data_IF_057735752480
#
_entry.id   IF_057735752480
#
_cell.length_a   1.000
_cell.length_b   1.000
_cell.length_c   1.000
_cell.angle_alpha   90.00
_cell.angle_beta   90.00
_cell.angle_gamma   90.00
#
_symmetry.space_group_name_H-M   'P 1'
#
loop_
_entity.id
_entity.type
_entity.pdbx_description
1 polymer ?
#
# COMPACT_ATOMS: atom_id res chain seq x y z
N UNK A 1 -32.60 8.81 -13.04
CA UNK A 1 -31.77 7.45 -13.18
C UNK A 1 -29.76 7.74 -13.02
N UNK A 2 -29.66 8.03 -12.08
CA UNK A 2 -28.24 7.99 -11.77
C UNK A 2 -27.02 7.07 -12.25
N UNK A 3 -26.39 6.43 -12.91
CA UNK A 3 -25.69 5.62 -13.61
C UNK A 3 -24.67 5.49 -12.38
N UNK A 4 -24.35 5.05 -11.41
CA UNK A 4 -23.31 4.67 -10.72
C UNK A 4 -22.09 4.14 -11.85
N UNK A 5 -21.36 4.72 -12.66
CA UNK A 5 -19.71 3.74 -12.77
C UNK A 5 -19.36 3.03 -11.89
N UNK A 6 -19.45 2.08 -11.57
CA UNK A 6 -18.84 0.93 -11.03
C UNK A 6 -17.25 0.73 -11.68
N UNK A 7 -16.43 1.28 -11.16
CA UNK A 7 -15.14 1.04 -11.42
C UNK A 7 -15.07 -0.31 -11.12
N UNK A 8 -14.26 -1.44 -11.84
CA UNK A 8 -13.95 -2.17 -11.26
C UNK A 8 -12.57 -2.32 -11.28
N UNK A 9 -11.83 -2.25 -10.00
CA UNK A 9 -11.04 -2.48 -9.50
C UNK A 9 -10.44 -3.90 -9.57
N UNK A 10 -9.40 -4.00 -10.09
CA UNK A 10 -9.02 -5.45 -11.28
C UNK A 10 -8.39 -6.00 -9.60
N UNK A 11 -9.09 -7.69 -10.00
CA UNK A 11 -8.98 -8.67 -8.94
C UNK A 11 -7.13 -8.43 -8.76
N UNK A 12 -6.64 -8.53 -9.76
CA UNK A 12 -4.97 -8.37 -9.49
C UNK A 12 -4.69 -7.23 -8.39
N UNK A 13 -5.28 -6.34 -7.98
CA UNK A 13 -4.91 -5.04 -7.54
C UNK A 13 -5.26 -5.52 -6.17
N UNK A 14 -6.68 -6.44 -5.97
CA UNK A 14 -6.93 -6.76 -4.27
C UNK A 14 -6.10 -7.73 -3.88
N UNK A 15 -5.44 -8.46 -5.20
CA UNK A 15 -4.55 -9.19 -4.38
C UNK A 15 -3.49 -8.99 -3.89
N UNK A 16 -2.81 -7.71 -4.32
CA UNK A 16 -1.88 -7.22 -3.73
C UNK A 16 -2.02 -6.44 -2.10
N UNK A 17 -2.75 -5.97 -2.36
CA UNK A 17 -4.25 -5.80 -1.13
C UNK A 17 -3.64 -6.47 0.10
N UNK A 18 -4.43 -7.58 -0.34
CA UNK A 18 -4.05 -8.78 0.88
C UNK A 18 -2.78 -9.17 1.39
N UNK A 19 -1.94 -9.17 0.11
CA UNK A 19 -0.71 -9.51 0.32
C UNK A 19 0.05 -8.19 1.22
N UNK A 20 -0.05 -7.51 1.28
CA UNK A 20 0.57 -5.91 1.69
C UNK A 20 -0.02 -5.87 3.12
N UNK A 21 -0.98 -6.28 3.33
CA UNK A 21 -2.09 -6.45 4.50
C UNK A 21 -1.57 -7.60 5.51
N UNK A 22 -1.11 -8.48 4.91
CA UNK A 22 -1.00 -10.12 5.19
C UNK A 22 0.59 -9.55 5.70
N UNK A 23 1.90 -9.44 5.57
CA UNK A 23 2.85 -8.66 5.46
C UNK A 23 2.84 -8.38 6.35
N UNK A 24 1.99 -7.23 6.28
CA UNK A 24 2.40 -5.68 7.68
C UNK A 24 1.80 -6.26 8.71
N UNK A 25 0.85 -7.72 9.27
CA UNK A 25 0.60 -7.73 10.13
C UNK A 25 1.44 -8.52 10.97
N UNK A 26 2.10 -9.46 10.08
CA UNK A 26 3.26 -10.15 10.49
C UNK A 26 4.42 -9.57 10.86
N UNK A 27 5.06 -8.26 10.17
CA UNK A 27 6.16 -7.63 11.02
C UNK A 27 5.65 -6.40 12.23
N UNK A 28 4.39 -6.41 12.70
CA UNK A 28 4.11 -5.38 13.38
C UNK A 28 3.75 -6.50 14.22
N UNK A 29 3.40 -7.35 14.52
CA UNK A 29 3.46 -8.79 15.20
C UNK A 29 5.00 -9.12 15.83
N UNK A 30 5.91 -9.14 14.88
CA UNK A 30 7.06 -9.16 15.18
C UNK A 30 8.05 -8.33 16.19
N UNK A 31 6.99 -7.15 16.74
CA UNK A 31 7.42 -6.12 16.69
C UNK A 31 8.45 -5.01 16.35
N UNK A 32 8.57 -4.69 14.80
CA UNK A 32 9.32 -3.68 13.87
C UNK A 32 8.33 -2.76 14.15
N UNK A 33 9.36 -1.91 14.42
CA UNK A 33 9.16 -0.27 14.15
C UNK A 33 8.62 -0.11 13.20
N UNK A 34 7.40 1.28 12.88
CA UNK A 34 6.52 1.31 12.12
C UNK A 34 7.59 1.73 10.67
N UNK A 35 9.26 2.55 10.94
CA UNK A 35 10.36 2.43 10.39
C UNK A 35 9.67 1.21 9.22
N UNK A 36 10.68 0.43 10.74
CA UNK A 36 11.09 -1.23 9.76
C UNK A 36 10.07 -1.65 8.56
N UNK A 37 9.24 -1.57 9.48
CA UNK A 37 7.80 -2.32 8.48
C UNK A 37 7.14 -1.34 7.08
N UNK A 38 7.55 -0.39 6.77
CA UNK A 38 7.18 0.41 5.75
C UNK A 38 8.26 0.11 4.96
N UNK A 39 9.68 -0.13 5.09
CA UNK A 39 10.54 -0.61 4.59
C UNK A 39 10.88 -1.85 3.91
N UNK A 40 9.79 -2.67 4.58
CA UNK A 40 10.07 -3.83 4.35
C UNK A 40 8.65 -4.22 3.23
N UNK A 41 8.14 -3.39 3.27
CA UNK A 41 6.62 -3.13 2.50
C UNK A 41 7.32 -2.77 0.85
N UNK A 42 7.79 -1.88 1.34
CA UNK A 42 8.62 -1.23 0.09
C UNK A 42 9.15 -1.76 -0.88
N UNK A 43 10.07 -2.50 -0.29
CA UNK A 43 11.53 -4.10 -1.05
C UNK A 43 10.56 -5.12 -1.23
N UNK A 44 9.35 -5.41 -0.99
CA UNK A 44 9.04 -6.69 -1.16
C UNK A 44 7.63 -6.36 -2.44
N UNK A 45 6.95 -5.41 -2.14
CA UNK A 45 5.72 -4.79 -3.47
C UNK A 45 6.08 -3.27 -4.12
N UNK A 46 7.03 -2.70 -4.05
CA UNK A 46 7.34 -2.02 -4.92
C UNK A 46 6.59 -0.60 -4.53
N UNK A 47 6.17 -0.02 -4.23
CA UNK A 47 5.23 1.05 -3.22
C UNK A 47 5.18 1.11 -1.75
N UNK A 48 5.61 2.28 -1.11
CA UNK A 48 5.44 2.25 -0.15
C UNK A 48 4.13 3.23 0.64
N UNK A 49 3.76 2.84 1.53
CA UNK A 49 1.85 2.53 2.32
C UNK A 49 2.20 4.06 2.48
N UNK A 50 1.67 5.08 2.10
CA UNK A 50 1.69 6.83 1.91
C UNK A 50 2.81 7.33 2.09
N UNK A 51 3.58 7.08 1.21
CA UNK A 51 4.93 7.49 1.25
C UNK A 51 4.91 7.70 -0.61
N UNK A 52 3.25 7.39 -1.23
CA UNK A 52 3.34 8.16 -2.31
C UNK A 52 2.65 9.54 -2.01
N UNK A 53 3.54 10.32 -1.44
CA UNK A 53 3.19 12.16 -1.06
C UNK A 53 4.09 12.36 -2.94
N UNK A 54 2.73 12.74 -4.09
CA UNK A 54 3.81 13.22 -5.17
C UNK A 54 4.98 14.30 -4.37
N UNK A 55 6.81 13.64 -4.41
CA UNK A 55 7.34 14.88 -4.35
C UNK A 55 7.62 15.52 -5.23
N UNK A 56 6.73 16.06 -6.46
CA UNK A 56 6.20 16.50 -7.55
C UNK A 56 5.14 17.81 -6.79
N UNK A 57 4.85 18.01 -5.28
CA UNK A 57 4.15 18.76 -4.36
C UNK A 57 4.87 19.36 -4.06
N UNK A 58 5.95 19.21 -3.35
CA UNK A 58 7.16 20.04 -2.69
C UNK A 58 7.93 21.06 -3.37
N UNK A 59 8.28 20.35 -4.58
CA UNK A 59 9.37 21.08 -5.66
C UNK A 59 8.17 22.00 -6.40
N UNK A 60 7.73 22.79 -6.05
CA UNK A 60 6.29 23.93 -7.06
C UNK A 60 6.53 24.80 -6.02
#
# INVERSE_FOLDING_TARGET
MRKTKITHVSAADDSVIDLRSRRRCQLERGGLDPVAVAINLLAETGPAPGWETDLDGWAA
#
